data_IF_192778757195
#
_entry.id   IF_192778757195
#
_cell.length_a   1.000
_cell.length_b   1.000
_cell.length_c   1.000
_cell.angle_alpha   90.00
_cell.angle_beta   90.00
_cell.angle_gamma   90.00
#
_symmetry.space_group_name_H-M   'P 1'
#
loop_
_entity.id
_entity.type
_entity.pdbx_description
1 polymer ?
#
# COMPACT_ATOMS: atom_id res chain seq x y z
N UNK A 1 0.41 -3.75 10.12
CA UNK A 1 -0.16 -2.00 9.20
C UNK A 1 -1.10 -2.40 8.75
N UNK A 2 -2.17 -1.53 9.18
CA UNK A 2 -3.57 -1.68 8.98
C UNK A 2 -4.20 -0.26 7.84
N UNK A 3 -4.37 -1.32 6.47
CA UNK A 3 -5.04 -0.14 5.55
C UNK A 3 -6.62 0.06 5.23
N UNK A 4 -6.99 1.06 5.66
CA UNK A 4 -8.57 1.28 5.06
C UNK A 4 -8.92 1.39 3.86
N UNK A 5 -9.88 1.11 3.63
CA UNK A 5 -10.85 1.64 2.57
C UNK A 5 -11.96 2.18 2.62
N UNK A 6 -12.60 3.21 2.19
CA UNK A 6 -13.65 4.03 1.95
C UNK A 6 -14.67 3.39 0.89
N UNK A 7 -15.87 2.78 0.81
CA UNK A 7 -16.92 2.59 -0.09
C UNK A 7 -18.09 3.19 0.09
N UNK A 8 -19.29 3.62 -0.38
CA UNK A 8 -20.51 4.12 -0.05
C UNK A 8 -21.30 3.81 -1.24
N UNK A 9 -22.30 2.86 -1.14
CA UNK A 9 -23.00 2.17 -1.45
C UNK A 9 -25.07 2.26 -1.35
N UNK A 10 -25.41 2.43 -2.66
CA UNK A 10 -26.74 2.37 -2.74
C UNK A 10 -27.52 1.13 -2.92
N UNK A 11 -28.80 0.78 -3.09
CA UNK A 11 -29.80 0.27 -2.55
C UNK A 11 -30.22 -0.47 -3.93
N UNK A 12 -30.25 -1.88 -4.19
CA UNK A 12 -30.55 -2.57 -5.22
C UNK A 12 -30.89 -4.22 -5.12
N UNK A 13 -31.70 -4.82 -5.52
CA UNK A 13 -32.16 -5.96 -5.33
C UNK A 13 -31.73 -7.41 -5.99
N UNK A 14 -31.63 -8.43 -5.36
CA UNK A 14 -30.93 -9.50 -6.27
C UNK A 14 -30.39 -9.91 -7.17
N UNK A 15 -29.00 -10.31 -6.79
CA UNK A 15 -29.18 -11.96 -7.81
C UNK A 15 -27.82 -12.71 -6.93
N UNK A 16 -28.26 -14.10 -6.25
CA UNK A 16 -27.29 -15.03 -5.67
C UNK A 16 -26.51 -15.52 -6.35
N UNK A 17 -25.55 -14.77 -6.61
CA UNK A 17 -24.15 -15.42 -6.86
C UNK A 17 -22.90 -15.28 -6.06
N UNK A 18 -22.89 -16.84 -5.59
CA UNK A 18 -21.97 -17.56 -4.98
C UNK A 18 -20.54 -17.16 -5.79
N UNK A 19 -20.06 -16.35 -5.97
CA UNK A 19 -18.96 -16.49 -7.05
C UNK A 19 -17.98 -17.25 -5.73
N UNK A 20 -17.42 -17.57 -6.10
CA UNK A 20 -15.77 -18.27 -5.40
C UNK A 20 -15.42 -17.46 -4.61
N UNK A 21 -15.06 -17.33 -3.33
CA UNK A 21 -13.88 -16.80 -2.63
C UNK A 21 -12.78 -17.67 -3.06
N UNK A 22 -12.45 -17.52 -4.11
CA UNK A 22 -11.05 -17.01 -4.89
C UNK A 22 -10.90 -15.23 -3.96
N UNK A 23 -9.61 -15.40 -3.18
CA UNK A 23 -9.61 -13.92 -2.84
C UNK A 23 -8.87 -13.49 -3.52
N UNK A 24 -9.53 -13.05 -4.63
CA UNK A 24 -9.36 -11.85 -5.84
C UNK A 24 -7.95 -11.11 -5.13
N UNK A 25 -6.97 -11.13 -5.73
CA UNK A 25 -5.93 -9.93 -5.29
C UNK A 25 -6.61 -8.81 -5.21
N UNK A 26 -6.28 -7.96 -3.87
CA UNK A 26 -6.76 -6.55 -3.85
C UNK A 26 -6.87 -5.92 -4.86
N UNK A 27 -7.98 -5.44 -5.94
CA UNK A 27 -7.58 -4.41 -6.79
C UNK A 27 -6.97 -2.80 -6.52
N UNK A 28 -6.03 -3.31 -6.30
CA UNK A 28 -5.27 -1.87 -5.99
C UNK A 28 -4.70 -0.87 -6.88
N UNK A 29 -4.28 -1.26 -8.04
CA UNK A 29 -4.56 -0.33 -9.05
C UNK A 29 -5.35 0.69 -9.02
N UNK A 30 -5.26 1.52 -9.32
CA UNK A 30 -5.22 3.28 -9.17
C UNK A 30 -5.59 3.92 -7.34
N UNK A 31 -5.41 2.85 -6.87
CA UNK A 31 -5.52 3.23 -5.42
C UNK A 31 -4.22 3.93 -4.82
N UNK A 32 -4.66 4.55 -3.37
CA UNK A 32 -3.33 4.99 -2.53
C UNK A 32 -3.15 4.31 -1.52
N UNK A 33 -2.40 3.86 -0.65
CA UNK A 33 -2.34 3.25 0.62
C UNK A 33 -1.43 5.01 1.29
N UNK A 34 -1.74 5.23 2.28
CA UNK A 34 -1.32 6.00 2.99
C UNK A 34 -0.74 5.43 4.72
N UNK A 35 0.56 6.04 5.43
CA UNK A 35 0.83 5.41 6.34
C UNK A 35 0.04 6.18 6.96
N UNK A 36 -0.96 5.59 7.98
CA UNK A 36 -1.78 6.41 8.92
C UNK A 36 -0.93 6.99 10.68
N UNK A 37 -0.19 5.79 10.78
CA UNK A 37 0.61 5.57 11.74
C UNK A 37 1.81 6.23 12.09
N UNK A 38 2.22 6.98 11.40
CA UNK A 38 3.42 8.18 11.25
C UNK A 38 3.79 8.26 12.61
N UNK A 39 5.10 8.43 13.09
CA UNK A 39 5.15 8.96 14.70
C UNK A 39 5.43 10.36 14.39
N UNK A 40 5.61 10.71 13.07
CA UNK A 40 5.80 12.45 12.66
C UNK A 40 4.65 12.67 11.89
N UNK A 41 3.39 13.30 12.54
CA UNK A 41 2.35 13.78 12.01
C UNK A 41 2.14 15.16 10.77
N UNK A 42 3.78 15.16 10.63
CA UNK A 42 3.62 16.09 9.02
C UNK A 42 3.96 15.18 8.12
N UNK A 43 4.77 13.77 8.42
CA UNK A 43 5.20 12.63 7.13
C UNK A 43 4.76 11.84 7.15
N UNK A 44 3.81 11.90 6.22
CA UNK A 44 2.76 10.77 5.63
C UNK A 44 2.97 10.04 3.97
N UNK A 45 4.46 8.86 4.91
CA UNK A 45 4.40 7.91 3.82
C UNK A 45 3.31 7.30 3.01
N UNK A 46 3.40 7.05 1.52
CA UNK A 46 2.10 6.58 1.07
C UNK A 46 3.12 6.08 -0.22
N UNK A 47 2.08 4.84 -0.90
CA UNK A 47 2.43 4.13 -2.31
C UNK A 47 0.84 4.13 -2.82
N UNK A 48 1.11 4.66 -4.03
CA UNK A 48 0.36 4.52 -5.23
C UNK A 48 0.76 3.26 -5.96
N UNK A 49 -0.33 2.55 -6.58
CA UNK A 49 -0.61 1.25 -7.42
C UNK A 49 -0.82 1.37 -8.61
N UNK A 50 -0.26 1.57 -9.65
CA UNK A 50 -0.67 1.57 -11.15
C UNK A 50 -1.03 0.37 -12.02
N UNK A 51 -1.21 0.20 -13.02
CA UNK A 51 -1.44 -0.95 -14.05
C UNK A 51 -0.03 -1.67 -14.26
N UNK A 52 -0.46 -3.08 -14.59
CA UNK A 52 1.07 -3.43 -14.20
C UNK A 52 1.95 -3.97 -13.24
N UNK A 53 1.44 -3.96 -12.26
CA UNK A 53 1.95 -3.41 -10.77
C UNK A 53 3.12 -2.85 -10.60
N UNK A 54 3.12 -1.79 -11.32
CA UNK A 54 4.16 -0.43 -11.24
C UNK A 54 3.47 0.08 -10.18
N UNK A 55 4.75 0.63 -8.89
CA UNK A 55 4.56 1.67 -7.68
C UNK A 55 4.80 2.84 -8.04
N UNK A 56 4.31 3.86 -7.39
CA UNK A 56 5.10 5.08 -7.24
C UNK A 56 5.06 5.59 -5.84
N UNK A 57 5.91 6.90 -4.98
CA UNK A 57 4.89 6.97 -3.73
C UNK A 57 5.77 7.67 -3.11
N UNK A 58 5.73 7.57 -1.60
CA UNK A 58 7.00 8.51 -0.72
C UNK A 58 7.17 7.53 0.09
N UNK A 59 8.36 7.31 0.71
CA UNK A 59 8.62 6.78 2.07
C UNK A 59 8.54 8.13 3.05
N UNK A 60 8.29 8.93 3.65
CA UNK A 60 8.47 10.30 3.59
C UNK A 60 9.34 10.97 3.39
N UNK A 61 11.09 11.20 3.76
CA UNK A 61 12.11 11.58 2.99
C UNK A 61 12.48 11.37 1.45
N UNK A 62 12.36 9.99 0.76
CA UNK A 62 12.50 9.56 -0.42
C UNK A 62 11.20 9.18 -1.49
N UNK A 63 11.62 9.46 -2.51
CA UNK A 63 10.66 9.10 -4.18
C UNK A 63 11.21 7.45 -3.77
N UNK A 64 9.61 6.64 -3.93
CA UNK A 64 9.81 5.73 -4.08
C UNK A 64 9.19 4.95 -5.61
N UNK A 65 9.56 3.75 -6.43
CA UNK A 65 9.19 4.09 -7.36
C UNK A 65 9.52 2.32 -7.38
N UNK A 66 8.89 1.10 -8.35
CA UNK A 66 9.29 -0.05 -9.03
C UNK A 66 7.93 -0.98 -9.21
N UNK A 67 8.13 -2.44 -8.70
CA UNK A 67 7.09 -2.91 -9.09
C UNK A 67 6.55 -3.77 -7.58
N UNK A 68 5.08 -4.44 -7.51
CA UNK A 68 4.99 -5.41 -6.79
C UNK A 68 4.49 -6.99 -7.22
N UNK A 69 4.40 -7.48 -6.89
CA UNK A 69 4.15 -9.00 -6.84
C UNK A 69 2.78 -9.40 -6.25
N UNK A 70 2.08 -9.95 -6.93
CA UNK A 70 0.79 -10.42 -6.19
C UNK A 70 0.47 -11.83 -6.35
N UNK A 71 0.21 -12.78 -5.15
CA UNK A 71 -0.01 -14.00 -5.54
C UNK A 71 -1.22 -14.15 -4.32
N UNK A 72 -2.77 -14.04 -4.67
CA UNK A 72 -3.80 -14.21 -3.91
C UNK A 72 -3.56 -13.10 -2.75
N UNK A 73 -3.73 -12.77 -2.02
CA UNK A 73 -3.39 -11.73 -0.32
C UNK A 73 -1.92 -11.66 -0.34
N UNK A 74 -0.95 -12.64 -1.21
CA UNK A 74 0.44 -12.13 -0.51
C UNK A 74 0.70 -11.46 -1.62
N UNK A 75 1.95 -10.29 -1.02
CA UNK A 75 2.38 -9.09 -1.40
C UNK A 75 3.89 -9.39 -1.59
N UNK A 76 4.54 -8.69 -2.29
CA UNK A 76 6.10 -9.07 -2.47
C UNK A 76 6.65 -7.74 -3.08
N UNK A 77 7.04 -6.85 -1.90
CA UNK A 77 7.33 -5.13 -2.16
C UNK A 77 9.06 -5.55 -2.62
N UNK A 78 10.16 -6.54 -2.76
CA UNK A 78 11.39 -6.50 -3.10
C UNK A 78 12.01 -5.86 -3.98
N UNK A 79 10.96 -5.78 -5.35
CA UNK A 79 11.31 -5.28 -6.51
C UNK A 79 11.12 -3.57 -6.23
N UNK A 80 10.85 -2.82 -5.12
CA UNK A 80 11.03 -1.10 -4.81
C UNK A 80 12.26 -0.72 -4.83
N UNK A 81 12.33 0.32 -5.32
CA UNK A 81 13.58 1.23 -4.78
C UNK A 81 13.28 2.57 -4.01
N UNK A 82 14.42 3.00 -3.46
CA UNK A 82 14.01 4.85 -2.94
C UNK A 82 15.32 5.94 -3.57
N UNK A 83 14.56 6.93 -3.56
CA UNK A 83 16.30 7.69 -3.75
C UNK A 83 16.69 7.81 -2.68
N UNK A 84 17.81 8.67 -2.78
CA UNK A 84 18.83 8.67 -1.18
C UNK A 84 18.88 11.00 -1.38
N UNK A 85 18.07 11.32 -1.57
CA UNK A 85 18.09 12.69 -0.47
C UNK A 85 18.46 12.59 0.97
N UNK A 86 18.97 13.61 1.34
CA UNK A 86 19.13 14.39 2.95
C UNK A 86 18.05 14.83 3.29
N UNK A 87 17.22 14.23 4.46
CA UNK A 87 16.11 14.89 5.21
C UNK A 87 16.68 15.62 6.70
N UNK A 88 15.61 16.06 7.25
CA UNK A 88 15.68 15.92 8.85
C UNK A 88 15.87 14.82 9.59
N UNK A 89 16.16 14.47 10.58
CA UNK A 89 16.75 13.18 11.49
C UNK A 89 15.39 12.18 11.45
N UNK A 90 14.01 13.27 11.62
CA UNK A 90 12.42 12.80 12.02
C UNK A 90 12.43 11.98 10.80
N UNK A 91 12.27 12.63 9.35
CA UNK A 91 11.84 12.40 8.41
C UNK A 91 12.66 10.85 7.76
N UNK A 92 13.81 10.82 7.70
CA UNK A 92 15.09 9.60 7.59
C UNK A 92 14.33 8.37 8.82
N UNK A 93 14.11 9.04 10.05
CA UNK A 93 13.27 7.57 11.13
C UNK A 93 12.30 7.46 10.53
N UNK A 94 11.43 8.26 10.44
CA UNK A 94 9.83 7.35 9.33
C UNK A 94 9.91 7.08 8.22
N UNK A 95 11.12 7.39 7.47
CA UNK A 95 11.58 6.08 6.25
C UNK A 95 12.11 5.14 6.51
N UNK A 96 12.76 5.10 7.37
CA UNK A 96 13.37 3.78 7.86
C UNK A 96 12.41 2.65 8.66
N UNK A 97 11.95 3.20 9.05
CA UNK A 97 10.99 2.43 9.74
C UNK A 97 9.51 2.15 8.34
N UNK A 98 9.34 3.17 7.70
CA UNK A 98 8.15 2.48 6.71
C UNK A 98 8.75 1.45 5.55
N UNK A 99 10.21 1.54 5.34
CA UNK A 99 11.04 0.66 4.46
C UNK A 99 10.72 -0.58 5.08
N UNK A 100 11.11 -0.61 6.33
CA UNK A 100 11.22 -1.83 7.31
C UNK A 100 10.05 -2.79 7.11
N UNK A 101 8.41 -2.06 7.52
CA UNK A 101 7.30 -2.11 7.15
C UNK A 101 7.11 -2.84 6.12
N UNK A 102 7.63 -2.63 4.97
CA UNK A 102 7.62 -2.43 3.63
C UNK A 102 8.34 -4.14 3.34
N UNK A 103 9.78 -4.40 4.08
CA UNK A 103 10.10 -5.35 3.82
C UNK A 103 9.82 -6.98 4.16
N UNK A 104 9.09 -6.33 5.79
CA UNK A 104 8.46 -7.42 6.48
C UNK A 104 6.76 -7.98 6.18
N UNK A 105 6.31 -6.99 5.26
CA UNK A 105 4.78 -6.87 4.72
C UNK A 105 4.55 -8.29 3.97
N UNK A 106 4.12 -8.67 4.25
CA UNK A 106 3.53 -9.99 2.72
C UNK A 106 2.70 -10.54 2.71
N UNK A 107 1.15 -10.12 3.08
CA UNK A 107 0.21 -10.17 3.23
C UNK A 107 -0.54 -8.85 2.97
N UNK A 108 -1.54 -8.71 2.20
CA UNK A 108 -2.86 -7.51 2.47
C UNK A 108 -3.67 -7.85 2.88
N UNK A 109 -4.74 -7.37 3.89
CA UNK A 109 -5.70 -7.74 4.30
C UNK A 109 -6.56 -6.45 3.79
N UNK A 110 -7.59 -6.41 3.27
CA UNK A 110 -8.88 -5.66 2.66
C UNK A 110 -9.62 -5.25 3.69
N UNK A 111 -9.15 -4.15 4.60
CA UNK A 111 -10.09 -3.74 5.73
C UNK A 111 -11.61 -3.80 5.40
N UNK A 112 -12.50 -4.47 5.14
CA UNK A 112 -13.80 -4.76 4.66
C UNK A 112 -14.61 -3.71 5.59
#
# INVERSE_FOLDING_TARGET
MNIKLLAAAPLLTMLAACSSLTAQPPQLTGRTLVWSDSPVAAVTPSITFHTNNDISGTSGCNLLTGQVQFDGTKVDFSRIGSTKRLCSPEEMSVEATFLDHLANTTDLVADG
#
